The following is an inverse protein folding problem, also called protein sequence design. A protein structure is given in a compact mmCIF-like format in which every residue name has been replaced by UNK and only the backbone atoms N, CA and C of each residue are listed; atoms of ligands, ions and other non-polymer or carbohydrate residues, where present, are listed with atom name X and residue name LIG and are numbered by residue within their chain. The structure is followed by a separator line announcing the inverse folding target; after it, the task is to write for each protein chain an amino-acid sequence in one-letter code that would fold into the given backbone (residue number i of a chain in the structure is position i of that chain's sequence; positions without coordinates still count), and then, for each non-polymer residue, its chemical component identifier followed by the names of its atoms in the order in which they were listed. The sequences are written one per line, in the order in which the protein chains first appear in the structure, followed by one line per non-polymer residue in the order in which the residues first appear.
data_IF_131839754955
#
_entry.id   IF_131839754955
#
_cell.length_a   1.000
_cell.length_b   1.000
_cell.length_c   1.000
_cell.angle_alpha   90.00
_cell.angle_beta   90.00
_cell.angle_gamma   90.00
#
_symmetry.space_group_name_H-M   'P 1'
#
loop_
_entity.id
_entity.type
_entity.pdbx_description
1 polymer ?
#
# COMPACT_ATOMS: atom_id res chain seq x y z
N UNK A 1 -12.27 14.81 -11.14
CA UNK A 1 -10.91 14.34 -11.10
C UNK A 1 -10.34 15.29 -11.04
N UNK A 2 -9.62 16.23 -10.00
CA UNK A 2 -8.64 17.09 -10.05
C UNK A 2 -7.23 17.03 -11.09
N UNK A 3 -6.62 17.44 -12.02
CA UNK A 3 -5.68 17.37 -12.47
C UNK A 3 -4.24 16.76 -11.55
N UNK A 4 -3.84 15.98 -11.86
CA UNK A 4 -2.35 15.42 -11.17
C UNK A 4 -1.08 16.02 -12.00
N UNK A 5 -0.77 16.79 -11.93
CA UNK A 5 0.86 16.89 -12.76
C UNK A 5 2.03 15.74 -12.25
N UNK A 6 2.78 15.12 -12.84
CA UNK A 6 3.76 14.63 -12.61
C UNK A 6 5.03 14.93 -13.34
N UNK A 7 6.07 15.27 -12.72
CA UNK A 7 7.16 15.13 -13.79
C UNK A 7 7.96 14.68 -13.82
N UNK A 8 8.52 13.79 -14.49
CA UNK A 8 9.11 12.70 -14.65
C UNK A 8 10.75 12.86 -15.10
N UNK A 9 11.74 12.62 -14.62
CA UNK A 9 13.03 12.17 -15.28
C UNK A 9 13.58 11.62 -14.91
N UNK A 10 14.00 10.90 -15.89
CA UNK A 10 15.03 9.67 -15.56
C UNK A 10 16.36 9.63 -16.44
N UNK A 11 17.39 9.22 -16.10
CA UNK A 11 18.91 8.74 -16.77
C UNK A 11 18.98 7.47 -16.90
N UNK A 12 19.03 6.17 -17.59
CA UNK A 12 19.70 5.35 -17.59
C UNK A 12 20.69 5.12 -18.66
N UNK A 13 22.29 4.56 -17.58
CA UNK A 13 23.08 4.33 -18.71
C UNK A 13 23.55 3.06 -18.37
N UNK A 14 24.55 2.30 -19.48
CA UNK A 14 24.88 0.74 -19.38
C UNK A 14 25.90 0.55 -17.65
N UNK A 15 26.19 1.68 -16.84
CA UNK A 15 26.84 1.37 -15.65
C UNK A 15 26.12 2.35 -14.53
N UNK A 16 24.70 2.01 -14.57
CA UNK A 16 23.57 3.08 -13.67
C UNK A 16 22.72 4.08 -14.26
N UNK A 17 21.58 4.49 -13.43
CA UNK A 17 20.65 5.01 -13.43
C UNK A 17 20.23 6.05 -12.47
N UNK A 18 19.04 7.25 -12.49
CA UNK A 18 18.86 7.78 -11.74
C UNK A 18 17.62 8.18 -12.30
N UNK A 19 16.41 8.39 -11.25
CA UNK A 19 15.26 8.64 -11.66
C UNK A 19 14.36 9.83 -10.73
N UNK A 20 13.88 10.50 -11.01
CA UNK A 20 13.38 11.56 -10.05
C UNK A 20 12.00 11.50 -10.70
N UNK A 21 11.31 11.88 -9.57
CA UNK A 21 9.30 12.17 -10.08
C UNK A 21 8.83 13.48 -8.84
N UNK A 22 8.22 14.13 -9.52
CA UNK A 22 7.69 14.97 -8.44
C UNK A 22 5.99 15.11 -8.66
N UNK A 23 5.35 15.08 -7.89
CA UNK A 23 4.27 15.10 -7.89
C UNK A 23 3.59 16.68 -7.41
N UNK A 24 2.85 17.05 -8.31
CA UNK A 24 1.78 18.26 -8.25
C UNK A 24 0.69 18.12 -7.95
N UNK A 25 -0.57 18.93 -6.98
CA UNK A 25 -1.95 18.93 -7.13
C UNK A 25 -2.10 20.39 -6.80
N UNK A 26 -2.56 21.03 -8.10
CA UNK A 26 -3.40 22.57 -7.62
C UNK A 26 -1.90 23.72 -7.73
N UNK A 27 -0.98 23.11 -8.28
CA UNK A 27 0.54 24.00 -8.23
C UNK A 27 1.18 23.39 -7.19
N UNK A 28 0.87 23.03 -5.80
CA UNK A 28 1.64 22.17 -4.84
C UNK A 28 2.14 21.18 -5.13
N UNK A 29 3.33 20.65 -4.61
CA UNK A 29 4.30 19.63 -4.28
C UNK A 29 3.23 18.84 -3.02
N UNK A 30 2.81 17.63 -3.71
CA UNK A 30 2.34 16.48 -2.86
C UNK A 30 3.37 15.89 -2.85
N UNK A 31 4.26 15.01 -3.14
CA UNK A 31 5.04 14.07 -3.56
C UNK A 31 6.35 14.14 -4.35
N UNK A 32 7.24 13.70 -3.72
CA UNK A 32 8.48 13.49 -4.72
C UNK A 32 9.40 12.28 -4.33
N UNK A 33 9.69 11.53 -5.57
CA UNK A 33 10.66 10.39 -5.39
C UNK A 33 11.87 10.49 -6.39
N UNK A 34 12.46 9.88 -5.36
CA UNK A 34 14.15 9.75 -6.23
C UNK A 34 14.57 8.40 -6.32
N UNK A 35 14.97 7.69 -7.22
CA UNK A 35 15.72 6.40 -7.24
C UNK A 35 17.30 6.61 -8.15
N UNK A 36 18.01 5.44 -7.71
CA UNK A 36 19.43 5.36 -8.11
C UNK A 36 19.50 4.34 -8.10
N UNK A 37 20.27 3.79 -9.29
CA UNK A 37 20.80 2.67 -9.65
C UNK A 37 22.30 2.70 -9.55
N UNK A 38 23.30 2.26 -8.88
CA UNK A 38 24.63 1.47 -8.71
C UNK A 38 25.17 1.29 -9.54
N UNK A 39 26.43 1.39 -10.53
CA UNK A 39 26.19 0.58 -11.12
C UNK A 39 27.47 -0.41 -10.63
N UNK A 40 27.02 -1.59 -11.22
CA UNK A 40 27.65 -2.89 -11.11
C UNK A 40 29.12 -2.90 -11.85
N UNK A 41 30.02 -3.41 -11.47
CA UNK A 41 31.72 -3.35 -12.31
C UNK A 41 30.85 -4.18 -13.67
N UNK A 42 31.69 -4.54 -14.47
CA UNK A 42 31.52 -4.68 -15.98
C UNK A 42 31.77 -6.47 -15.31
N UNK A 43 31.34 -7.46 -15.76
CA UNK A 43 30.86 -8.87 -15.20
C UNK A 43 29.94 -9.41 -16.41
N UNK A 44 30.35 -10.73 -16.71
CA UNK A 44 29.30 -11.77 -16.87
C UNK A 44 27.98 -12.01 -16.92
N UNK A 45 27.62 -11.40 -17.99
CA UNK A 45 26.07 -12.05 -17.96
C UNK A 45 25.27 -10.95 -18.82
N UNK A 46 23.96 -11.06 -19.19
CA UNK A 46 23.06 -9.60 -19.70
C UNK A 46 23.03 -8.44 -19.26
N UNK A 47 22.86 -7.59 -20.00
CA UNK A 47 22.44 -5.92 -19.35
C UNK A 47 21.28 -5.99 -18.69
N UNK A 48 19.93 -7.01 -18.75
CA UNK A 48 18.91 -7.20 -18.10
C UNK A 48 19.53 -7.94 -16.92
N UNK A 49 20.45 -9.00 -16.81
CA UNK A 49 20.50 -9.35 -15.26
C UNK A 49 21.51 -8.32 -14.60
N UNK A 50 22.93 -7.60 -15.12
CA UNK A 50 22.96 -6.60 -14.72
C UNK A 50 22.06 -5.41 -13.73
N UNK A 51 21.25 -5.27 -14.74
CA UNK A 51 20.56 -4.24 -14.62
C UNK A 51 19.15 -4.91 -13.12
N UNK A 52 18.77 -6.09 -13.17
CA UNK A 52 18.26 -6.31 -12.08
C UNK A 52 19.07 -7.15 -10.32
N UNK A 53 20.47 -7.01 -10.67
CA UNK A 53 21.35 -7.24 -9.63
C UNK A 53 21.90 -5.79 -9.21
N UNK A 54 21.48 -4.92 -9.86
CA UNK A 54 22.28 -3.47 -9.27
C UNK A 54 21.30 -3.07 -7.76
N UNK A 55 22.79 -2.55 -7.42
CA UNK A 55 21.54 -2.07 -6.08
C UNK A 55 20.86 -0.48 -5.78
N UNK A 56 20.05 -0.63 -5.44
CA UNK A 56 18.67 0.59 -5.73
C UNK A 56 18.87 1.65 -4.50
N UNK A 57 18.96 2.61 -4.88
CA UNK A 57 19.14 3.84 -3.31
C UNK A 57 17.47 4.71 -3.59
N UNK A 58 17.52 5.74 -3.38
CA UNK A 58 16.83 6.73 -3.28
C UNK A 58 15.42 6.70 -2.07
N UNK A 59 14.49 6.99 -2.61
CA UNK A 59 13.13 6.94 -1.41
C UNK A 59 11.86 7.78 -1.86
N UNK A 60 10.85 7.50 -1.45
CA UNK A 60 9.67 8.82 -1.50
C UNK A 60 9.17 9.59 -0.36
N UNK A 61 8.87 10.60 -0.55
CA UNK A 61 8.14 11.19 0.01
C UNK A 61 6.66 11.60 -0.20
N UNK A 62 5.73 11.18 0.58
CA UNK A 62 4.74 11.95 -0.42
C UNK A 62 3.46 12.82 1.14
N UNK A 63 2.84 13.36 0.84
CA UNK A 63 1.80 14.34 1.74
C UNK A 63 0.75 14.43 1.14
N UNK A 64 -0.07 14.04 0.89
CA UNK A 64 -1.28 14.62 -0.36
C UNK A 64 -2.71 13.30 0.05
N UNK A 65 -3.27 13.61 -1.06
CA UNK A 65 -4.83 12.93 -1.15
C UNK A 65 -4.62 11.66 -0.93
N UNK A 66 -5.31 10.73 -0.45
CA UNK A 66 -4.68 9.09 -0.23
C UNK A 66 -5.72 8.60 -2.06
N UNK A 67 -6.36 9.13 -2.61
CA UNK A 67 -6.86 8.93 -3.73
C UNK A 67 -6.19 8.57 -5.06
N UNK A 68 -5.35 9.70 -4.82
CA UNK A 68 -4.12 9.74 -5.72
C UNK A 68 -2.82 8.39 -6.15
N UNK A 69 -2.79 8.30 -5.05
CA UNK A 69 -2.00 6.71 -4.16
C UNK A 69 -2.68 5.90 -4.79
N UNK A 70 -3.89 5.17 -4.38
CA UNK A 70 -4.99 4.63 -4.55
C UNK A 70 -5.05 4.10 -6.23
N UNK A 71 -5.45 5.58 -7.06
CA UNK A 71 -5.61 5.24 -8.53
C UNK A 71 -4.56 4.44 -9.41
N UNK A 72 -3.46 4.27 -8.33
CA UNK A 72 -2.54 3.12 -9.33
C UNK A 72 -2.77 2.08 -8.62
N UNK A 73 -3.46 1.51 -7.54
CA UNK A 73 -4.26 0.26 -7.12
C UNK A 73 -5.26 -0.56 -8.51
N UNK A 74 -5.59 0.68 -9.30
CA UNK A 74 -6.55 0.44 -10.31
C UNK A 74 -7.92 -0.59 -9.64
N UNK A 75 -8.46 -0.49 -8.61
CA UNK A 75 -10.11 -0.65 -8.36
C UNK A 75 -11.25 -0.21 -9.17
N UNK A 76 -12.14 0.09 -10.00
CA UNK A 76 -12.85 1.17 -10.45
C UNK A 76 -14.28 1.61 -9.68
N UNK A 77 -14.67 0.53 -9.23
CA UNK A 77 -15.53 0.45 -8.05
C UNK A 77 -15.40 0.56 -5.91
N UNK A 78 -14.19 1.04 -6.52
CA UNK A 78 -13.39 1.21 -4.79
C UNK A 78 -12.71 2.70 -4.87
N UNK A 79 -12.61 3.28 -3.61
CA UNK A 79 -12.69 4.91 -3.50
C UNK A 79 -11.91 4.56 -2.05
N UNK A 80 -10.46 5.27 -2.21
CA UNK A 80 -10.13 5.97 -0.72
C UNK A 80 -9.92 7.11 -1.01
N UNK A 81 -10.16 7.87 0.32
CA UNK A 81 -10.14 9.51 -0.22
C UNK A 81 -9.77 10.01 1.38
N UNK A 82 -9.22 11.75 2.14
CA UNK A 82 -8.56 12.06 2.61
C UNK A 82 -7.10 11.90 2.43
N UNK A 83 -6.51 12.24 3.64
CA UNK A 83 -4.66 12.73 3.62
C UNK A 83 -3.89 12.08 4.12
N UNK A 84 -3.26 11.19 3.68
CA UNK A 84 -1.89 10.15 3.83
C UNK A 84 -0.25 10.76 3.30
N UNK A 85 0.20 10.46 4.53
CA UNK A 85 1.49 10.40 4.42
C UNK A 85 2.35 9.38 4.50
N UNK A 86 3.25 9.13 3.56
CA UNK A 86 4.56 8.33 3.13
C UNK A 86 5.69 8.97 2.94
N UNK A 87 6.42 7.91 3.68
CA UNK A 87 8.49 8.58 3.94
C UNK A 87 8.77 7.41 3.83
N UNK A 88 9.17 6.55 3.08
CA UNK A 88 9.94 5.63 2.64
C UNK A 88 10.96 5.34 1.88
N UNK A 89 12.13 4.68 2.42
CA UNK A 89 13.51 4.85 1.48
C UNK A 89 13.90 3.10 1.11
N UNK A 90 14.37 3.58 0.11
CA UNK A 90 14.78 2.20 -1.10
C UNK A 90 16.14 1.69 -0.64
N UNK A 91 16.53 0.38 -0.84
CA UNK A 91 17.21 -0.29 -0.53
C UNK A 91 17.75 -1.69 -1.32
N UNK A 92 18.45 -2.23 -0.94
CA UNK A 92 18.83 -3.63 -1.56
C UNK A 92 18.95 -3.64 -3.25
N UNK A 93 18.47 -4.65 -4.07
CA UNK A 93 18.42 -4.65 -5.79
C UNK A 93 17.43 -4.68 -6.29
N UNK A 94 17.26 -3.92 -7.55
CA UNK A 94 16.36 -4.33 -8.24
C UNK A 94 15.10 -5.04 -8.18
N UNK A 95 15.98 -6.41 -8.67
CA UNK A 95 15.15 -7.94 -7.90
C UNK A 95 14.69 -7.95 -6.78
N UNK A 96 15.29 -7.61 -5.81
CA UNK A 96 14.38 -7.82 -4.19
C UNK A 96 15.31 -6.38 -3.76
N UNK A 97 13.83 -5.26 -4.03
CA UNK A 97 13.96 -4.14 -2.86
C UNK A 97 13.24 -4.33 -1.71
N UNK A 98 14.25 -3.59 -1.19
CA UNK A 98 14.22 -3.19 0.61
C UNK A 98 13.46 -1.95 0.77
N UNK A 99 12.65 -1.94 1.65
CA UNK A 99 11.55 -0.60 1.66
C UNK A 99 11.90 -0.40 3.17
N UNK A 100 12.31 0.98 3.91
CA UNK A 100 12.17 1.34 5.41
C UNK A 100 11.70 2.69 5.58
N UNK A 101 10.50 2.76 6.24
CA UNK A 101 9.82 3.94 6.32
C UNK A 101 8.23 3.62 7.05
N UNK A 102 7.74 4.60 6.82
CA UNK A 102 5.93 4.64 7.35
C UNK A 102 5.29 5.32 6.77
N UNK A 103 4.23 4.71 6.83
CA UNK A 103 2.56 5.40 6.75
C UNK A 103 1.96 5.40 7.51
N UNK A 104 1.34 7.24 7.44
CA UNK A 104 0.27 7.14 8.41
C UNK A 104 -1.03 8.19 8.02
N UNK A 105 -1.72 7.86 8.26
CA UNK A 105 -3.23 8.77 7.80
C UNK A 105 -4.07 8.43 9.25
N UNK A 106 -4.71 9.71 9.59
CA UNK A 106 -5.91 9.58 10.68
C UNK A 106 -7.20 10.07 10.11
N UNK A 107 -7.45 9.93 8.85
CA UNK A 107 -9.26 10.32 8.94
C UNK A 107 -9.07 9.99 7.10
N UNK A 108 -8.83 8.69 7.17
CA UNK A 108 -9.80 8.31 5.43
C UNK A 108 -10.75 7.71 5.42
N UNK A 109 -11.39 7.97 3.88
CA UNK A 109 -12.80 7.14 4.09
C UNK A 109 -12.27 6.21 3.06
N UNK A 110 -12.90 5.36 3.16
CA UNK A 110 -12.85 3.93 1.75
C UNK A 110 -13.99 3.73 1.92
N UNK A 111 -14.60 3.60 0.72
CA UNK A 111 -15.77 2.86 -0.06
C UNK A 111 -15.72 1.98 -1.26
N UNK A 112 -16.60 0.50 -1.10
CA UNK A 112 -16.76 0.45 -1.98
C UNK A 112 -18.18 0.46 -2.64
N UNK A 113 -18.61 0.41 -4.15
CA UNK A 113 -19.56 0.28 -4.12
C UNK A 113 -19.86 -0.68 -4.84
N UNK A 114 -19.76 -1.28 -4.99
CA UNK A 114 -20.19 -2.89 -5.18
C UNK A 114 -21.05 -3.83 -4.20
N UNK A 115 -20.51 -3.27 -2.85
CA UNK A 115 -20.85 -3.90 -1.33
C UNK A 115 -21.54 -2.81 -0.80
N UNK A 116 -21.95 -1.63 -0.88
CA UNK A 116 -22.10 -0.66 -0.48
C UNK A 116 -21.33 -0.43 0.88
N UNK A 117 -20.24 -1.05 0.92
CA UNK A 117 -19.22 -1.05 2.08
C UNK A 117 -18.82 0.17 2.46
N UNK A 118 -18.64 1.15 3.56
CA UNK A 118 -18.01 2.46 3.76
C UNK A 118 -17.57 2.22 5.27
N UNK A 119 -16.17 2.64 5.09
CA UNK A 119 -15.51 3.01 6.37
C UNK A 119 -14.35 4.21 6.25
N UNK A 120 -15.05 4.66 7.70
CA UNK A 120 -15.18 6.48 7.62
C UNK A 120 -14.10 6.45 9.09
N UNK A 121 -13.50 7.70 9.18
CA UNK A 121 -12.22 8.08 10.03
C UNK A 121 -11.21 7.16 10.26
N UNK A 122 -10.79 6.60 8.80
CA UNK A 122 -9.71 5.47 9.22
C UNK A 122 -8.74 6.19 9.49
N UNK A 123 -7.76 5.60 10.54
CA UNK A 123 -6.76 5.69 10.87
C UNK A 123 -5.50 4.57 10.60
N UNK A 124 -4.44 5.06 10.10
CA UNK A 124 -3.34 4.29 9.49
C UNK A 124 -2.05 4.71 10.06
N UNK A 125 -1.68 3.52 10.94
CA UNK A 125 -0.04 3.93 11.19
C UNK A 125 0.81 2.21 10.79
N UNK A 126 1.45 2.30 9.88
CA UNK A 126 2.38 1.13 9.71
C UNK A 126 3.53 1.51 9.11
N UNK A 127 4.66 0.38 8.93
CA UNK A 127 5.73 0.31 8.85
C UNK A 127 6.65 -0.67 7.86
N UNK A 128 7.18 0.08 6.86
CA UNK A 128 8.00 -0.80 5.81
C UNK A 128 9.49 -1.41 6.96
N UNK A 129 9.70 -2.57 6.34
CA UNK A 129 10.95 -2.77 6.98
C UNK A 129 11.59 -3.98 6.35
N UNK A 130 12.42 -3.82 5.72
CA UNK A 130 12.92 -4.85 4.38
C UNK A 130 11.75 -5.50 3.39
N UNK A 131 11.72 -6.58 3.18
CA UNK A 131 10.73 -6.97 2.28
C UNK A 131 9.29 -7.07 2.71
N UNK A 132 8.67 -6.10 3.86
CA UNK A 132 7.53 -6.27 4.50
C UNK A 132 7.17 -4.85 4.98
N UNK A 133 5.66 -4.93 4.90
CA UNK A 133 4.59 -4.07 5.41
C UNK A 133 3.75 -4.56 6.80
N UNK A 134 4.48 -3.47 7.56
CA UNK A 134 3.92 -4.11 8.98
C UNK A 134 2.53 -3.08 9.47
N UNK A 135 1.51 -3.17 9.58
CA UNK A 135 0.23 -2.51 9.95
C UNK A 135 0.21 -2.51 11.58
N UNK A 136 1.16 -1.80 11.72
CA UNK A 136 1.12 -1.40 13.55
C UNK A 136 -0.46 -1.37 14.09
N UNK A 137 -1.45 -0.44 13.42
CA UNK A 137 -2.70 -0.07 13.53
C UNK A 137 -3.30 0.04 12.53
N UNK A 138 -4.34 -0.46 12.20
CA UNK A 138 -5.54 0.58 11.17
C UNK A 138 -6.61 0.33 12.20
N UNK A 139 -7.58 1.53 12.34
CA UNK A 139 -8.81 1.46 13.13
C UNK A 139 -9.69 2.22 11.95
N UNK A 140 -11.55 1.76 12.23
CA UNK A 140 -12.11 2.69 11.23
C UNK A 140 -13.55 2.69 12.04
N UNK A 141 -14.15 3.78 11.36
CA UNK A 141 -16.13 3.45 11.83
C UNK A 141 -16.51 2.76 10.71
N UNK A 142 -17.17 1.84 10.91
CA UNK A 142 -18.40 0.88 10.12
C UNK A 142 -19.59 0.85 10.27
N UNK A 143 -20.72 1.61 10.16
CA UNK A 143 -21.39 2.43 10.65
C UNK A 143 -21.59 2.66 11.70
N UNK A 144 -22.19 2.12 12.86
CA UNK A 144 -22.34 2.55 13.93
C UNK A 144 -21.34 2.40 15.00
N UNK A 145 -20.87 0.83 14.38
CA UNK A 145 -19.49 0.18 14.80
C UNK A 145 -17.83 0.31 14.02
N UNK A 146 -17.01 -0.53 14.58
CA UNK A 146 -15.70 -0.38 14.30
C UNK A 146 -15.19 -1.54 13.58
N UNK A 147 -14.48 -1.24 13.56
CA UNK A 147 -13.26 -2.11 12.34
C UNK A 147 -11.58 -2.14 12.67
N UNK A 148 -11.42 -2.82 13.80
CA UNK A 148 -9.44 -2.82 13.56
C UNK A 148 -8.99 -3.63 13.06
N UNK A 149 -7.26 -3.60 12.39
CA UNK A 149 -6.76 -4.42 11.54
C UNK A 149 -4.99 -4.15 12.32
N UNK A 150 -4.58 -5.36 12.88
CA UNK A 150 -2.76 -5.36 12.59
C UNK A 150 -2.25 -6.64 11.82
N UNK A 151 -1.06 -6.53 11.76
CA UNK A 151 -0.40 -7.43 11.08
C UNK A 151 0.58 -6.84 9.75
N UNK A 152 0.79 -8.13 8.94
CA UNK A 152 1.73 -7.36 7.78
C UNK A 152 1.49 -8.58 6.79
N UNK A 153 1.49 -7.74 5.92
CA UNK A 153 2.06 -8.16 4.11
C UNK A 153 3.08 -7.70 3.80
N UNK A 154 3.71 -9.49 3.31
CA UNK A 154 5.34 -9.17 3.00
C UNK A 154 5.48 -8.00 1.35
N UNK A 155 6.35 -7.55 1.34
CA UNK A 155 6.26 -7.01 -0.65
C UNK A 155 7.04 -7.98 -1.77
N UNK A 156 7.44 -9.01 -1.31
CA UNK A 156 7.63 -10.05 -2.01
C UNK A 156 6.72 -10.73 -3.06
N UNK A 157 6.77 -10.24 -4.46
CA UNK A 157 5.95 -10.68 -5.64
C UNK A 157 5.95 -12.21 -5.89
N UNK A 158 7.46 -12.66 -6.13
CA UNK A 158 7.54 -13.60 -6.66
C UNK A 158 7.16 -14.51 -5.30
N UNK A 159 6.60 -14.39 -4.57
CA UNK A 159 6.68 -15.12 -3.30
C UNK A 159 4.65 -15.22 -3.09
N UNK A 160 4.03 -14.24 -4.22
CA UNK A 160 2.85 -13.97 -4.21
C UNK A 160 2.35 -13.18 -3.32
N UNK A 161 3.02 -12.28 -2.37
CA UNK A 161 2.48 -11.33 -1.14
C UNK A 161 2.22 -12.32 0.07
N UNK A 162 2.98 -13.11 0.62
CA UNK A 162 2.62 -13.90 1.44
C UNK A 162 2.17 -12.42 3.10
N UNK A 163 1.14 -12.87 3.85
CA UNK A 163 0.28 -12.26 5.11
C UNK A 163 -0.36 -12.82 5.86
N UNK A 164 -0.44 -12.09 6.86
CA UNK A 164 -0.63 -12.60 8.19
C UNK A 164 -1.80 -11.15 9.12
N UNK A 165 -3.05 -11.43 8.76
CA UNK A 165 -3.66 -9.70 8.98
C UNK A 165 -4.37 -10.68 10.35
N UNK A 166 -4.64 -9.48 11.32
CA UNK A 166 -5.54 -10.09 12.26
C UNK A 166 -6.33 -8.82 12.07
N UNK A 167 -7.99 -9.49 12.06
CA UNK A 167 -9.05 -8.22 12.06
C UNK A 167 -10.11 -8.36 13.09
N UNK A 168 -10.43 -7.31 13.76
CA UNK A 168 -11.49 -7.67 14.76
C UNK A 168 -12.84 -6.29 14.68
N UNK A 169 -13.59 -7.15 14.50
CA UNK A 169 -15.18 -6.27 14.10
C UNK A 169 -15.79 -5.94 15.17
N UNK A 170 -16.68 -5.18 15.99
CA UNK A 170 -17.48 -4.67 16.51
C UNK A 170 -18.85 -4.14 16.06
N UNK A 171 -19.99 -4.48 15.72
CA UNK A 171 -21.17 -4.09 15.12
C UNK A 171 -20.86 -3.55 13.98
N UNK A 172 -19.65 -3.88 13.58
CA UNK A 172 -19.53 -3.51 11.76
C UNK A 172 -20.32 -3.48 10.88
N UNK A 173 -20.67 -2.16 9.91
CA UNK A 173 -21.65 -2.03 9.04
C UNK A 173 -20.79 -2.55 8.23
N UNK A 174 -20.54 -3.76 7.18
CA UNK A 174 -19.96 -4.36 6.14
C UNK A 174 -20.58 -3.85 4.76
N UNK A 175 -21.70 -4.69 4.80
CA UNK A 175 -22.19 -4.36 3.93
C UNK A 175 -23.56 -3.34 4.00
N UNK A 176 -24.25 -2.48 2.52
CA UNK A 176 -25.62 -1.93 2.41
C UNK A 176 -25.82 -1.17 1.39
N UNK A 177 -26.48 -2.23 0.66
CA UNK A 177 -27.40 -2.01 -0.55
C UNK A 177 -28.73 -2.22 -0.57
N UNK A 178 -29.70 -2.41 -1.68
CA UNK A 178 -31.06 -2.36 -1.34
C UNK A 178 -31.38 -3.58 -1.10
N UNK A 179 -30.36 -4.66 -1.36
CA UNK A 179 -30.95 -5.91 -1.53
C UNK A 179 -30.10 -6.95 -0.11
N UNK A 180 -28.94 -6.48 0.50
CA UNK A 180 -27.99 -6.48 1.69
C UNK A 180 -27.55 -5.69 2.46
N UNK A 181 -27.99 -6.03 4.23
CA UNK A 181 -27.51 -5.24 5.01
C UNK A 181 -27.21 -6.12 6.17
N UNK A 182 -25.58 -5.94 6.20
CA UNK A 182 -24.52 -6.51 6.89
C UNK A 182 -24.08 -5.88 8.28
N UNK A 183 -24.36 -6.46 9.37
CA UNK A 183 -23.23 -5.72 10.64
C UNK A 183 -22.75 -7.20 10.51
N UNK A 184 -21.76 -6.95 11.41
CA UNK A 184 -21.05 -8.39 12.52
C UNK A 184 -20.01 -7.80 13.09
N UNK A 185 -20.29 -8.85 14.18
CA UNK A 185 -18.67 -8.88 15.24
C UNK A 185 -18.09 -10.08 15.12
N UNK A 186 -17.26 -9.74 15.50
CA UNK A 186 -15.96 -10.81 16.23
C UNK A 186 -14.43 -10.87 15.17
N UNK A 187 -14.13 -11.82 15.52
CA UNK A 187 -12.38 -11.67 14.93
C UNK A 187 -11.91 -12.94 14.03
N UNK A 188 -11.34 -11.54 12.88
CA UNK A 188 -11.07 -12.47 11.58
C UNK A 188 -9.54 -12.96 11.48
N UNK A 189 -8.97 -13.98 10.89
CA UNK A 189 -7.66 -14.12 10.51
C UNK A 189 -6.80 -14.39 9.18
N UNK A 190 -6.39 -13.73 8.38
CA UNK A 190 -5.81 -13.50 6.97
C UNK A 190 -4.64 -13.99 7.10
N UNK A 191 -4.37 -15.47 6.68
CA UNK A 191 -3.41 -15.93 6.55
C UNK A 191 -3.07 -16.48 4.64
N UNK A 192 -1.70 -15.81 4.25
CA UNK A 192 -1.30 -16.38 3.27
C UNK A 192 0.17 -16.51 3.25
N UNK A 193 0.19 -18.16 2.81
CA UNK A 193 1.88 -18.81 2.91
C UNK A 193 2.75 -18.17 1.49
N UNK A 194 3.79 -17.97 1.32
CA UNK A 194 4.30 -18.28 -0.33
C UNK A 194 3.75 -18.88 -1.18
N UNK A 195 3.36 -18.16 -2.37
CA UNK A 195 2.37 -19.31 -3.66
C UNK A 195 1.73 -19.91 -3.54
N UNK A 196 0.86 -19.55 -1.99
CA UNK A 196 -0.48 -20.71 -1.82
C UNK A 196 -1.54 -19.29 -1.92
N UNK A 197 -2.75 -19.91 -1.78
CA UNK A 197 -4.02 -19.05 -1.58
C UNK A 197 -4.38 -17.91 -0.02
N UNK A 198 -5.21 -17.60 -0.28
CA UNK A 198 -5.03 -16.81 1.35
C UNK A 198 -6.06 -17.54 1.82
N UNK A 199 -6.29 -17.59 3.39
CA UNK A 199 -7.29 -18.56 4.10
C UNK A 199 -7.79 -17.12 4.84
N UNK A 200 -9.06 -17.39 5.35
CA UNK A 200 -9.39 -16.53 5.63
C UNK A 200 -10.52 -17.35 7.24
N UNK A 201 -10.14 -17.19 8.47
CA UNK A 201 -10.28 -17.84 9.63
C UNK A 201 -10.51 -17.23 10.37
N UNK A 202 -11.60 -18.03 11.19
CA UNK A 202 -11.85 -17.09 12.73
C UNK A 202 -13.76 -17.33 12.89
N UNK A 203 -14.20 -16.22 13.58
CA UNK A 203 -15.43 -16.67 14.49
C UNK A 203 -16.12 -14.74 14.08
N UNK A 204 -17.65 -14.73 13.27
CA UNK A 204 -18.33 -13.94 13.02
C UNK A 204 -19.80 -14.11 13.68
N UNK A 205 -20.26 -13.56 14.75
CA UNK A 205 -21.47 -13.04 14.74
C UNK A 205 -22.43 -12.18 14.29
N UNK A 206 -23.26 -12.74 13.47
CA UNK A 206 -24.17 -11.84 12.79
C UNK A 206 -25.80 -11.72 13.69
N UNK A 207 -26.20 -10.27 13.65
CA UNK A 207 -27.64 -10.32 14.46
C UNK A 207 -28.85 -10.72 14.03
#
# INVERSE_FOLDING_TARGET
SQPLDINFVGKLLADGGEARAVMRRRGSVIGRMVASLNPLPPGAGSWTTRLLSAPLGGGIRYNGPADTLFSFAGQPDQRLSGAIGVAADFGGRVQSPELSGIIRANSLTYENQTYGTRLSNMAIAGRFTGDRFEIERLTATAGDGTVSANGFVSLAADSGYPMNVAITMDDARLARSDALSATASGNLRITKAARQTAVVSGEILLP
#
